data_IF_253749150279
#
_entry.id   IF_253749150279
#
_cell.length_a   1.000
_cell.length_b   1.000
_cell.length_c   1.000
_cell.angle_alpha   90.00
_cell.angle_beta   90.00
_cell.angle_gamma   90.00
#
_symmetry.space_group_name_H-M   'P 1'
#
loop_
_entity.id
_entity.type
_entity.pdbx_description
1 polymer ?
#
# COMPACT_ATOMS: atom_id res chain seq x y z
N UNK A 1 -3.43 19.04 -36.00
CA UNK A 1 -3.90 21.00 -35.97
C UNK A 1 -5.30 19.80 -35.69
N UNK A 2 -6.06 20.81 -34.79
CA UNK A 2 -7.88 21.01 -34.58
C UNK A 2 -8.90 20.82 -35.62
N UNK A 3 -9.45 20.26 -35.26
CA UNK A 3 -10.66 19.77 -36.50
C UNK A 3 -10.77 20.99 -36.94
N UNK A 4 -10.67 22.35 -36.45
CA UNK A 4 -11.73 23.06 -36.96
C UNK A 4 -10.40 24.27 -37.37
N UNK A 5 -10.81 25.35 -38.00
CA UNK A 5 -9.60 26.16 -38.88
C UNK A 5 -10.28 27.93 -38.52
N UNK A 6 -9.41 28.74 -38.80
CA UNK A 6 -9.83 30.25 -38.42
C UNK A 6 -11.05 30.84 -39.33
N UNK A 7 -11.38 30.65 -40.51
CA UNK A 7 -11.92 30.28 -41.53
C UNK A 7 -13.65 29.42 -41.29
N UNK A 8 -13.38 28.75 -40.05
CA UNK A 8 -14.66 28.37 -39.79
C UNK A 8 -15.55 28.96 -38.62
N UNK A 9 -14.76 29.75 -37.73
CA UNK A 9 -15.11 30.79 -36.90
C UNK A 9 -16.50 31.60 -38.02
N UNK A 10 -17.37 31.54 -37.28
CA UNK A 10 -18.99 32.80 -37.63
C UNK A 10 -18.29 34.26 -37.44
N UNK A 11 -18.67 34.78 -37.97
CA UNK A 11 -18.10 36.51 -38.22
C UNK A 11 -18.57 36.84 -36.66
N UNK A 12 -17.73 37.69 -35.97
CA UNK A 12 -17.88 38.53 -35.16
C UNK A 12 -17.73 37.68 -33.49
N UNK A 13 -17.95 36.19 -33.71
CA UNK A 13 -17.75 35.26 -32.93
C UNK A 13 -15.96 35.06 -32.12
N UNK A 14 -15.15 35.28 -33.35
CA UNK A 14 -13.83 35.44 -33.15
C UNK A 14 -13.07 36.08 -31.76
N UNK A 15 -12.59 35.41 -30.72
CA UNK A 15 -11.90 36.32 -29.92
C UNK A 15 -10.49 35.44 -29.18
N UNK A 16 -9.69 36.46 -28.68
CA UNK A 16 -8.32 35.92 -28.01
C UNK A 16 -8.55 35.68 -26.57
N UNK A 17 -8.22 34.21 -26.07
CA UNK A 17 -8.42 33.80 -24.48
C UNK A 17 -7.56 34.64 -23.95
N UNK A 18 -7.97 34.42 -22.89
CA UNK A 18 -6.08 34.67 -21.48
C UNK A 18 -5.30 33.66 -21.66
N UNK A 19 -5.14 33.07 -22.30
CA UNK A 19 -4.22 31.90 -22.35
C UNK A 19 -3.38 32.09 -23.84
N UNK A 20 -4.11 32.92 -24.95
CA UNK A 20 -3.52 33.03 -25.80
C UNK A 20 -3.90 32.28 -26.88
N UNK A 21 -5.37 31.66 -26.63
CA UNK A 21 -5.66 30.58 -27.92
C UNK A 21 -6.94 31.67 -28.53
N UNK A 22 -7.01 31.52 -29.69
CA UNK A 22 -8.31 31.64 -30.96
C UNK A 22 -9.38 30.69 -30.33
N UNK A 23 -10.51 31.28 -30.17
CA UNK A 23 -11.84 30.90 -29.84
C UNK A 23 -12.94 31.65 -30.21
N UNK A 24 -13.80 30.36 -30.97
CA UNK A 24 -15.26 31.36 -31.58
C UNK A 24 -16.20 30.38 -31.28
N UNK A 25 -17.54 30.87 -32.19
CA UNK A 25 -18.31 30.17 -32.66
C UNK A 25 -17.76 29.21 -33.85
N UNK A 26 -18.59 27.76 -34.18
CA UNK A 26 -18.73 27.24 -35.50
C UNK A 26 -19.98 26.76 -35.59
N UNK A 27 -20.26 26.71 -36.63
CA UNK A 27 -21.80 26.00 -37.21
C UNK A 27 -21.12 24.38 -37.04
N UNK A 28 -22.33 23.75 -36.08
CA UNK A 28 -21.69 22.11 -36.40
C UNK A 28 -23.24 21.65 -35.85
N UNK A 29 -23.61 20.90 -37.21
CA UNK A 29 -24.88 20.85 -37.10
C UNK A 29 -25.88 21.37 -36.99
N UNK A 30 -26.55 22.66 -37.97
CA UNK A 30 -26.64 23.35 -37.75
C UNK A 30 -27.36 24.45 -36.29
N UNK A 31 -26.19 24.38 -35.83
CA UNK A 31 -26.02 25.15 -34.09
C UNK A 31 -24.47 25.51 -33.75
N UNK A 32 -25.07 26.97 -33.46
CA UNK A 32 -23.29 27.20 -32.89
C UNK A 32 -22.86 27.13 -31.65
N UNK A 33 -21.70 26.35 -32.24
CA UNK A 33 -20.76 25.76 -30.89
C UNK A 33 -19.62 26.95 -30.45
N UNK A 34 -19.17 26.84 -29.09
CA UNK A 34 -17.88 27.37 -29.19
C UNK A 34 -17.07 26.22 -29.28
N UNK A 35 -15.42 26.81 -29.81
CA UNK A 35 -14.63 25.95 -30.20
C UNK A 35 -13.48 26.56 -29.59
N UNK A 36 -12.50 26.10 -29.59
CA UNK A 36 -11.08 26.89 -29.25
C UNK A 36 -9.96 25.54 -30.87
N UNK A 37 -9.89 26.72 -31.50
CA UNK A 37 -9.06 26.43 -33.01
C UNK A 37 -7.65 26.22 -32.97
N UNK A 38 -6.95 26.98 -32.56
CA UNK A 38 -5.82 27.25 -31.99
C UNK A 38 -4.87 28.24 -31.40
N UNK A 39 -3.55 28.23 -31.37
CA UNK A 39 -2.76 29.16 -30.47
C UNK A 39 -2.72 30.68 -31.30
N UNK A 40 -2.71 31.43 -31.07
CA UNK A 40 -2.65 33.16 -31.75
C UNK A 40 -1.59 33.44 -30.81
N UNK A 41 -1.31 33.64 -29.88
CA UNK A 41 -0.54 34.14 -29.01
C UNK A 41 0.28 33.05 -28.42
N UNK A 42 0.97 32.89 -28.67
CA UNK A 42 1.93 31.86 -28.19
C UNK A 42 3.24 32.54 -27.16
N UNK A 43 3.08 33.62 -26.70
CA UNK A 43 3.59 34.49 -25.63
C UNK A 43 2.99 33.67 -24.13
N UNK A 44 1.97 34.25 -24.61
CA UNK A 44 0.69 34.29 -23.42
C UNK A 44 0.53 32.89 -23.11
N UNK A 45 0.39 32.05 -24.07
CA UNK A 45 0.09 30.49 -23.71
C UNK A 45 1.20 29.74 -23.03
N UNK A 46 2.60 30.67 -23.40
CA UNK A 46 3.55 30.25 -22.22
C UNK A 46 3.64 30.46 -21.05
N UNK A 47 3.63 31.52 -20.92
CA UNK A 47 3.28 32.57 -19.88
C UNK A 47 2.08 32.09 -18.71
N UNK A 48 0.44 31.50 -19.54
CA UNK A 48 -0.48 31.03 -18.86
C UNK A 48 -0.02 29.63 -18.24
N UNK A 49 0.73 28.87 -19.09
CA UNK A 49 1.43 27.15 -18.84
C UNK A 49 2.07 27.26 -17.84
N UNK A 50 2.98 28.31 -17.69
CA UNK A 50 3.86 28.41 -16.77
C UNK A 50 3.73 28.67 -15.23
N UNK A 51 2.30 29.44 -15.32
CA UNK A 51 1.88 29.84 -14.10
C UNK A 51 0.54 28.71 -14.00
N UNK A 52 0.59 27.21 -14.59
CA UNK A 52 -0.56 26.82 -13.98
C UNK A 52 0.11 25.89 -12.67
N UNK A 53 -0.65 25.95 -11.15
CA UNK A 53 0.35 25.07 -10.45
C UNK A 53 0.05 23.32 -10.64
N UNK A 54 1.65 22.79 -10.71
CA UNK A 54 1.54 21.53 -10.78
C UNK A 54 0.09 20.58 -10.38
N UNK A 55 -0.30 19.82 -11.26
CA UNK A 55 -1.34 18.99 -10.94
C UNK A 55 -1.48 18.49 -9.69
N UNK A 56 -2.52 17.93 -8.97
CA UNK A 56 -2.41 17.54 -7.65
C UNK A 56 -1.51 15.60 -7.28
N UNK A 57 -1.22 15.20 -8.77
CA UNK A 57 -0.75 14.11 -8.90
C UNK A 57 1.12 14.54 -8.57
N UNK A 58 1.94 15.43 -9.32
CA UNK A 58 2.95 16.01 -9.07
C UNK A 58 3.48 16.51 -8.18
N UNK A 59 2.78 17.51 -7.24
CA UNK A 59 2.88 18.01 -5.91
C UNK A 59 3.33 17.05 -4.71
N UNK A 60 4.80 17.45 -4.84
CA UNK A 60 5.80 16.86 -3.43
C UNK A 60 5.29 17.03 -2.37
N UNK A 61 5.30 15.78 -1.55
CA UNK A 61 4.12 15.91 -0.31
C UNK A 61 5.36 15.95 0.79
N UNK A 62 5.50 16.49 1.65
CA UNK A 62 5.99 17.14 2.89
C UNK A 62 6.19 15.52 3.83
N UNK A 63 7.43 15.79 4.74
CA UNK A 63 7.63 14.58 5.48
C UNK A 63 6.09 14.45 6.70
N UNK A 64 5.91 15.19 6.99
CA UNK A 64 5.09 15.74 8.05
C UNK A 64 3.58 14.80 7.12
N UNK A 65 3.11 15.47 5.85
CA UNK A 65 2.39 14.97 5.06
C UNK A 65 2.28 13.33 5.23
N UNK A 66 3.68 12.96 4.63
CA UNK A 66 3.76 11.55 4.41
C UNK A 66 3.19 10.49 5.29
N UNK A 67 3.51 11.08 6.89
CA UNK A 67 3.51 10.42 8.21
C UNK A 67 1.66 10.39 8.41
N UNK A 68 1.45 11.78 7.85
CA UNK A 68 -0.38 11.53 7.97
C UNK A 68 -1.03 10.53 6.89
N UNK A 69 0.01 10.41 6.14
CA UNK A 69 -0.96 9.48 5.20
C UNK A 69 -0.61 8.35 5.40
N UNK A 70 0.88 7.68 5.54
CA UNK A 70 1.38 6.57 6.66
C UNK A 70 0.16 5.77 7.46
N UNK A 71 -0.20 6.98 8.65
CA UNK A 71 -1.19 6.62 9.07
C UNK A 71 -2.86 6.73 8.85
N UNK A 72 -3.31 7.15 8.31
CA UNK A 72 -4.40 7.43 7.64
C UNK A 72 -4.59 6.05 6.72
N UNK A 73 -3.77 5.64 6.44
CA UNK A 73 -3.64 3.93 5.61
C UNK A 73 -4.05 3.19 6.61
N UNK A 74 -3.51 2.63 7.21
CA UNK A 74 -3.71 1.62 8.53
C UNK A 74 -4.51 1.94 9.51
N UNK A 75 -4.84 3.01 9.76
CA UNK A 75 -5.86 3.22 10.92
C UNK A 75 -7.45 3.41 10.17
N UNK A 76 -7.45 3.37 8.88
CA UNK A 76 -8.83 3.55 8.28
C UNK A 76 -8.96 2.40 7.31
N UNK A 77 -7.67 1.66 6.92
CA UNK A 77 -7.62 0.16 6.04
C UNK A 77 -8.77 -0.99 7.13
N UNK A 78 -9.66 -1.13 5.96
CA UNK A 78 -10.31 -2.58 6.70
C UNK A 78 -10.13 -3.81 6.87
N UNK A 79 -8.49 -3.76 5.99
CA UNK A 79 -7.85 -5.19 6.65
C UNK A 79 -7.26 -5.05 7.77
N UNK A 80 -6.91 -4.09 8.34
CA UNK A 80 -6.47 -3.79 10.05
C UNK A 80 -7.15 -3.10 10.84
N UNK A 81 -8.13 -4.49 11.22
CA UNK A 81 -9.46 -3.97 12.21
C UNK A 81 -8.70 -4.13 13.97
N UNK A 82 -7.61 -5.14 14.01
CA UNK A 82 -6.91 -5.19 15.49
C UNK A 82 -5.97 -4.58 15.48
N UNK A 83 -5.92 -3.87 16.74
CA UNK A 83 -4.90 -2.85 17.13
C UNK A 83 -3.24 -3.62 16.85
N UNK A 84 -3.56 -4.89 17.39
CA UNK A 84 -2.00 -5.71 17.02
C UNK A 84 -1.86 -5.88 15.56
N UNK A 85 -2.46 -6.61 14.63
CA UNK A 85 -2.62 -6.71 13.31
C UNK A 85 -1.98 -5.29 12.38
N UNK A 86 -2.70 -4.07 12.73
CA UNK A 86 -2.41 -2.65 12.73
C UNK A 86 -0.77 -2.30 13.34
N UNK A 87 -0.56 -2.74 14.43
CA UNK A 87 0.72 -2.63 15.12
C UNK A 87 2.16 -3.81 13.61
N UNK A 88 1.19 -4.40 13.61
CA UNK A 88 2.35 -5.40 12.78
C UNK A 88 2.77 -4.92 11.52
N UNK A 89 0.99 -4.58 10.61
CA UNK A 89 1.63 -4.26 9.59
C UNK A 89 2.54 -3.08 9.22
N UNK A 90 2.20 -1.48 10.36
CA UNK A 90 2.86 -0.44 9.93
C UNK A 90 4.48 -0.97 10.43
N UNK A 91 4.84 -2.06 11.00
CA UNK A 91 6.22 -2.31 11.70
C UNK A 91 7.04 -2.96 10.21
N UNK A 92 5.96 -3.54 9.48
CA UNK A 92 6.99 -4.47 8.28
C UNK A 92 6.67 -3.61 7.35
N UNK A 93 5.91 -2.83 6.90
CA UNK A 93 6.09 -1.28 5.83
C UNK A 93 7.37 -0.46 6.41
N UNK A 94 7.30 0.06 7.84
CA UNK A 94 8.71 0.81 8.00
C UNK A 94 9.67 0.16 7.37
N UNK A 95 10.07 -1.33 7.63
CA UNK A 95 11.61 -1.79 7.56
C UNK A 95 11.76 -3.09 7.24
N UNK A 96 10.95 -3.60 6.22
CA UNK A 96 10.54 -4.87 5.42
C UNK A 96 10.71 -4.77 4.09
N UNK A 97 9.85 -4.02 3.46
CA UNK A 97 9.67 -4.28 1.95
C UNK A 97 10.16 -2.81 1.52
N UNK A 98 11.19 -2.62 0.83
CA UNK A 98 11.91 -1.59 -0.33
C UNK A 98 11.10 -1.28 -1.75
N UNK A 99 9.96 -0.80 -1.24
CA UNK A 99 8.83 -0.58 -2.46
C UNK A 99 9.77 0.92 -2.70
N UNK A 100 9.25 1.25 -4.63
CA UNK A 100 9.72 2.20 -4.85
C UNK A 100 9.94 3.55 -4.42
N UNK A 101 11.01 4.42 -3.95
CA UNK A 101 11.21 5.08 -3.51
C UNK A 101 10.29 6.40 -4.61
N UNK A 102 9.13 7.22 -3.45
CA UNK A 102 8.51 8.38 -3.80
C UNK A 102 8.16 10.07 -3.24
N UNK A 103 8.11 10.44 -3.57
CA UNK A 103 8.06 11.73 -2.71
C UNK A 103 7.17 12.66 -3.11
N UNK A 104 6.38 11.97 -3.84
CA UNK A 104 4.92 12.54 -3.94
C UNK A 104 3.44 12.25 -4.02
N UNK A 105 2.09 12.36 -4.77
CA UNK A 105 0.73 11.92 -4.16
C UNK A 105 0.64 10.53 -4.53
N UNK A 106 1.47 9.75 -5.35
CA UNK A 106 1.36 8.33 -5.36
C UNK A 106 1.86 7.47 -3.99
N UNK A 107 2.75 8.73 -2.80
CA UNK A 107 2.89 7.81 -1.87
C UNK A 107 1.73 8.08 -0.88
N UNK A 108 0.89 9.24 -0.83
CA UNK A 108 -0.25 9.28 -0.08
C UNK A 108 -1.32 8.68 -0.26
N UNK A 109 -1.68 8.13 -1.83
CA UNK A 109 -2.46 7.49 -2.24
C UNK A 109 -2.35 6.03 -1.72
N UNK A 110 -1.34 5.46 -1.75
CA UNK A 110 -0.62 4.14 -1.88
C UNK A 110 0.28 4.04 -0.67
N UNK A 111 0.31 4.28 0.12
CA UNK A 111 1.82 4.40 1.74
C UNK A 111 2.12 2.68 1.18
N UNK A 112 1.16 1.59 0.97
CA UNK A 112 1.94 0.38 1.54
C UNK A 112 2.68 -0.34 -0.25
N UNK A 113 2.71 0.35 -0.94
CA UNK A 113 3.13 0.48 -2.32
C UNK A 113 4.29 0.89 -3.17
N UNK A 114 4.73 2.39 -2.02
CA UNK A 114 5.97 3.31 -1.91
C UNK A 114 6.73 3.42 -0.97
N UNK A 115 7.83 3.73 -0.66
CA UNK A 115 8.46 4.15 0.18
C UNK A 115 8.45 5.88 0.16
N UNK A 116 8.65 6.40 1.50
CA UNK A 116 8.86 8.19 1.14
C UNK A 116 10.64 7.73 1.85
N UNK A 117 11.38 8.59 1.26
CA UNK A 117 12.48 8.80 2.05
C UNK A 117 12.66 9.25 3.18
N UNK A 118 13.37 8.53 4.32
CA UNK A 118 13.20 9.02 5.68
C UNK A 118 12.01 8.97 6.52
N UNK A 119 11.27 8.04 5.89
CA UNK A 119 9.96 7.49 6.93
C UNK A 119 10.29 5.85 6.96
N UNK A 120 10.11 5.02 5.94
CA UNK A 120 9.44 3.99 5.95
C UNK A 120 10.13 3.33 4.79
N UNK A 121 11.20 3.58 4.00
CA UNK A 121 12.66 3.51 3.14
C UNK A 121 13.54 2.45 4.09
N UNK A 122 13.38 1.87 5.57
CA UNK A 122 14.10 0.81 6.40
C UNK A 122 14.98 1.81 6.48
N UNK A 123 15.47 2.97 6.38
CA UNK A 123 16.51 3.81 6.85
C UNK A 123 16.84 4.23 8.73
N UNK A 124 15.22 3.75 8.78
CA UNK A 124 15.33 3.94 10.49
C UNK A 124 15.30 3.13 11.23
N UNK A 125 15.46 1.57 10.75
CA UNK A 125 14.94 0.40 11.13
C UNK A 125 16.51 0.11 11.45
N UNK A 126 17.15 -0.87 12.85
CA UNK A 126 18.10 -1.49 13.23
C UNK A 126 18.63 -2.39 12.22
N UNK A 127 19.33 -2.21 11.34
CA UNK A 127 20.09 -2.94 11.06
C UNK A 127 19.79 -2.94 9.37
N UNK A 128 19.60 -1.67 8.49
CA UNK A 128 18.83 -1.03 8.00
C UNK A 128 17.52 -2.04 6.70
N UNK A 129 17.63 -1.13 5.91
CA UNK A 129 16.65 -1.91 5.36
C UNK A 129 16.63 -3.46 4.94
N UNK A 130 16.06 -4.89 5.39
CA UNK A 130 15.89 -5.50 5.08
C UNK A 130 16.30 -6.02 6.22
N UNK A 131 16.59 -6.13 7.17
CA UNK A 131 17.14 -6.29 8.53
C UNK A 131 16.06 -7.40 8.67
N UNK A 132 16.23 -8.85 8.32
CA UNK A 132 15.79 -9.75 8.48
C UNK A 132 15.82 -10.43 10.31
N UNK A 133 15.82 -9.66 11.11
CA UNK A 133 15.87 -10.14 12.36
C UNK A 133 15.03 -11.37 12.31
N UNK A 134 15.15 -12.46 11.58
CA UNK A 134 14.97 -14.16 12.03
C UNK A 134 15.87 -14.42 13.45
N UNK A 135 14.85 -14.02 14.47
CA UNK A 135 15.76 -15.11 15.95
C UNK A 135 15.66 -15.92 15.55
N UNK A 136 15.73 -16.75 14.66
CA UNK A 136 16.22 -18.68 13.58
C UNK A 136 17.46 -17.71 13.69
N UNK A 137 18.16 -18.11 14.72
CA UNK A 137 19.67 -18.87 15.01
C UNK A 137 19.25 -20.41 14.28
N UNK A 138 19.88 -20.69 13.28
CA UNK A 138 19.83 -22.16 13.07
C UNK A 138 20.70 -22.99 14.45
N UNK A 139 21.51 -22.66 14.82
CA UNK A 139 22.77 -23.08 15.71
C UNK A 139 22.10 -23.41 17.39
N UNK A 140 20.95 -22.26 17.63
CA UNK A 140 19.70 -22.56 18.70
C UNK A 140 18.77 -22.53 18.54
N UNK A 141 18.31 -23.38 17.30
CA UNK A 141 17.16 -23.63 17.01
C UNK A 141 17.78 -25.75 16.33
N UNK A 142 18.58 -26.07 16.63
CA UNK A 142 19.11 -27.42 15.80
C UNK A 142 18.45 -28.49 16.94
N UNK A 143 17.86 -29.38 16.61
CA UNK A 143 17.19 -30.57 16.97
C UNK A 143 17.58 -30.54 18.44
N UNK A 144 17.17 -31.00 19.56
CA UNK A 144 17.77 -31.50 20.20
C UNK A 144 18.15 -30.42 21.47
N UNK A 145 18.43 -29.04 20.73
CA UNK A 145 18.94 -27.83 21.75
C UNK A 145 18.14 -27.30 22.80
N UNK A 146 18.43 -27.08 24.29
CA UNK A 146 17.82 -26.76 25.31
C UNK A 146 16.95 -25.39 24.99
N UNK A 147 17.27 -24.62 24.30
CA UNK A 147 16.54 -23.69 23.65
C UNK A 147 15.37 -23.88 22.79
N UNK A 148 15.63 -24.94 21.76
CA UNK A 148 14.66 -25.36 21.07
C UNK A 148 13.29 -26.16 21.60
N UNK A 149 14.36 -26.86 22.67
CA UNK A 149 12.69 -27.65 23.88
C UNK A 149 12.04 -26.68 24.56
N UNK A 150 12.47 -25.57 24.94
CA UNK A 150 12.06 -24.61 25.60
C UNK A 150 11.11 -23.43 24.90
N UNK A 151 11.52 -23.40 23.71
CA UNK A 151 10.59 -22.39 22.52
C UNK A 151 8.98 -23.84 22.12
N UNK A 152 9.72 -24.90 21.91
CA UNK A 152 8.39 -26.05 21.70
C UNK A 152 7.59 -26.17 23.42
N UNK A 153 7.97 -26.18 24.35
CA UNK A 153 7.30 -25.71 25.71
C UNK A 153 6.15 -24.74 25.77
N UNK A 154 6.54 -23.99 25.24
CA UNK A 154 6.27 -22.53 25.44
C UNK A 154 5.17 -22.35 24.52
N UNK A 155 5.35 -22.87 22.73
CA UNK A 155 4.28 -22.46 21.81
C UNK A 155 2.99 -24.27 22.29
N UNK A 156 3.65 -24.97 23.42
CA UNK A 156 2.65 -25.94 23.51
C UNK A 156 1.81 -25.65 24.64
N UNK A 157 2.33 -24.69 25.19
CA UNK A 157 1.81 -23.84 26.53
C UNK A 157 1.17 -22.81 26.00
N UNK A 158 0.76 -22.01 25.23
CA UNK A 158 0.25 -20.78 24.10
C UNK A 158 -0.95 -21.90 23.63
N UNK A 159 -0.54 -22.77 23.26
CA UNK A 159 -1.66 -23.71 22.10
C UNK A 159 -2.81 -23.89 23.36
N UNK A 160 -2.52 -24.36 24.55
CA UNK A 160 -3.14 -24.86 25.16
C UNK A 160 -4.15 -23.75 26.50
N UNK A 161 -4.03 -22.15 26.13
CA UNK A 161 -4.52 -21.02 26.78
C UNK A 161 -5.74 -20.73 25.94
N UNK A 162 -6.38 -21.30 24.66
CA UNK A 162 -6.95 -21.43 23.71
C UNK A 162 -8.40 -22.16 24.12
N UNK A 163 -8.52 -23.17 24.79
CA UNK A 163 -9.67 -24.40 25.03
C UNK A 163 -9.46 -24.36 26.35
N UNK A 164 -11.22 -23.87 26.40
CA UNK A 164 -11.43 -23.98 27.53
C UNK A 164 -11.66 -25.05 28.38
N UNK A 165 -10.58 -25.45 29.46
CA UNK A 165 -11.14 -26.69 30.55
C UNK A 165 -11.74 -26.85 31.70
N UNK A 166 -13.10 -27.39 31.21
CA UNK A 166 -14.21 -27.34 31.90
C UNK A 166 -14.89 -28.88 31.23
N UNK A 167 -14.32 -29.98 30.72
CA UNK A 167 -14.61 -30.89 30.27
C UNK A 167 -14.00 -32.38 29.97
N UNK A 168 -14.17 -32.79 29.99
CA UNK A 168 -13.05 -34.16 29.43
C UNK A 168 -13.33 -34.60 28.35
N UNK A 169 -12.46 -33.51 27.54
CA UNK A 169 -12.16 -33.59 25.98
C UNK A 169 -12.17 -35.73 25.80
N UNK A 170 -12.72 -36.29 24.34
CA UNK A 170 -12.48 -37.65 23.98
C UNK A 170 -11.53 -37.80 23.38
N UNK A 171 -10.20 -38.94 23.83
CA UNK A 171 -9.30 -39.21 23.16
C UNK A 171 -9.49 -38.89 21.47
N UNK A 172 -8.10 -38.50 20.94
CA UNK A 172 -8.41 -38.78 19.58
C UNK A 172 -8.65 -40.11 19.14
N UNK A 173 -9.30 -40.28 17.66
CA UNK A 173 -9.27 -41.14 17.09
C UNK A 173 -8.05 -41.99 17.06
N UNK A 174 -6.92 -41.52 16.62
CA UNK A 174 -5.77 -41.71 16.54
C UNK A 174 -5.17 -42.55 17.26
N UNK A 175 -5.09 -41.21 18.99
CA UNK A 175 -4.75 -41.88 19.97
C UNK A 175 -4.98 -43.41 20.72
N UNK A 176 -6.71 -43.55 20.40
CA UNK A 176 -7.56 -44.52 20.84
C UNK A 176 -7.07 -46.34 19.95
N UNK A 177 -7.37 -46.01 18.46
CA UNK A 177 -6.46 -47.15 17.59
C UNK A 177 -5.26 -47.28 18.31
N UNK A 178 -3.81 -46.63 18.73
CA UNK A 178 -3.02 -46.65 18.96
C UNK A 178 -2.88 -47.33 19.82
N UNK A 179 -3.78 -47.06 21.95
CA UNK A 179 -3.61 -47.36 22.44
C UNK A 179 -4.79 -49.22 22.42
N UNK A 180 -5.53 -49.34 21.17
CA UNK A 180 -6.04 -50.58 21.41
C UNK A 180 -5.01 -51.87 20.73
N UNK A 181 -4.64 -51.05 19.42
CA UNK A 181 -3.34 -52.19 18.80
C UNK A 181 -1.98 -52.44 20.00
N UNK A 182 -1.61 -51.24 20.95
CA UNK A 182 -0.89 -52.02 22.20
C UNK A 182 -1.69 -52.98 23.07
N UNK A 183 -2.58 -52.59 24.02
CA UNK A 183 -3.46 -53.64 24.43
C UNK A 183 -3.58 -54.80 23.75
N UNK A 184 -3.81 -55.05 22.47
CA UNK A 184 -4.18 -56.14 21.91
C UNK A 184 -3.04 -56.86 21.68
N UNK A 185 -1.55 -56.11 21.36
CA UNK A 185 -0.31 -56.81 21.17
C UNK A 185 0.39 -57.32 22.61
N UNK A 186 0.05 -56.52 23.51
CA UNK A 186 0.64 -57.18 24.76
C UNK A 186 -0.25 -58.54 25.77
N UNK A 187 -1.75 -58.44 25.12
CA UNK A 187 -2.48 -59.44 25.53
C UNK A 187 -2.26 -60.70 24.99
N UNK A 188 -2.06 -61.08 23.59
CA UNK A 188 -2.10 -61.65 23.10
C UNK A 188 -1.62 -62.49 21.15
N UNK A 189 0.25 -61.34 22.04
CA UNK A 189 1.20 -62.06 21.94
C UNK A 189 2.30 -61.87 22.39
#
# INVERSE_FOLDING_TARGET
>A
MGKYSKSDLLPDSARILKNGMLAGYVMIDGKPQFRIIGVEDREKLKLSSAKRRPGRRTRSLSPKGAMRAFNRHYNKSPKYKSPKNRKGAKSRDLCWDNQPLVRDARYSRSPHRYDYPGLDDGSRCEGGPRAYKNNYNPVKMRKGSKEALAWGKKMKSQSQAGGGVGETRPVSLKTAVKLLRQYYNEKYN
#
